data_IF_368707079661
#
_entry.id   IF_368707079661
#
_cell.length_a   1.000
_cell.length_b   1.000
_cell.length_c   1.000
_cell.angle_alpha   90.00
_cell.angle_beta   90.00
_cell.angle_gamma   90.00
#
_symmetry.space_group_name_H-M   'P 1'
#
loop_
_entity.id
_entity.type
_entity.pdbx_description
1 polymer ?
#
# COMPACT_ATOMS: atom_id res chain seq x y z
N UNK A 1 19.00 22.30 20.69
CA UNK A 1 18.52 22.29 19.30
C UNK A 1 17.90 21.24 18.84
N UNK A 2 17.08 20.73 18.14
CA UNK A 2 17.17 19.54 17.61
C UNK A 2 17.40 19.37 16.12
N UNK A 3 18.12 18.25 15.75
CA UNK A 3 18.97 17.74 14.66
C UNK A 3 17.90 18.72 13.20
N UNK A 4 18.09 19.64 12.77
CA UNK A 4 17.30 19.98 11.07
C UNK A 4 16.84 19.25 10.24
N UNK A 5 18.13 18.16 10.52
CA UNK A 5 18.71 17.18 9.13
C UNK A 5 18.19 15.92 9.70
N UNK A 6 16.98 15.68 9.35
CA UNK A 6 16.77 14.52 9.04
C UNK A 6 16.74 13.46 8.15
N UNK A 7 17.76 11.90 8.60
CA UNK A 7 18.62 11.29 7.28
C UNK A 7 17.63 10.19 7.30
N UNK A 8 16.36 9.79 7.86
CA UNK A 8 15.73 9.07 7.28
C UNK A 8 14.18 9.03 7.61
N UNK A 9 13.18 8.75 6.21
CA UNK A 9 11.79 8.34 6.68
C UNK A 9 11.10 9.88 6.27
N UNK A 10 9.94 10.22 6.78
CA UNK A 10 9.35 11.20 6.40
C UNK A 10 8.56 11.52 7.70
N UNK A 11 8.86 12.41 8.57
CA UNK A 11 8.82 13.26 10.09
C UNK A 11 7.44 13.94 9.76
N UNK A 12 7.42 14.82 9.21
CA UNK A 12 6.27 15.82 8.39
C UNK A 12 6.35 17.29 7.75
N UNK A 13 5.47 17.70 7.22
CA UNK A 13 5.20 18.80 6.31
C UNK A 13 6.86 19.76 6.78
N UNK A 14 7.32 20.32 7.78
CA UNK A 14 8.24 21.15 8.43
C UNK A 14 9.21 20.56 8.00
N UNK A 15 9.60 19.74 7.87
CA UNK A 15 10.66 19.20 7.38
C UNK A 15 11.01 18.50 5.94
N UNK A 16 10.16 18.81 5.60
CA UNK A 16 9.56 18.38 3.56
C UNK A 16 9.68 19.76 3.14
N UNK A 17 11.13 19.65 2.26
CA UNK A 17 11.19 20.76 1.87
C UNK A 17 11.54 20.46 -0.20
N UNK A 18 10.95 21.34 -0.57
CA UNK A 18 11.13 21.44 -2.13
C UNK A 18 10.21 20.95 -2.79
N UNK A 19 9.51 19.86 -2.54
CA UNK A 19 8.72 19.03 -3.82
C UNK A 19 7.49 19.98 -4.13
N UNK A 20 7.15 21.16 -3.59
CA UNK A 20 5.89 21.65 -3.75
C UNK A 20 4.95 21.25 -5.44
N UNK A 21 6.04 21.34 -6.07
CA UNK A 21 5.35 20.65 -7.22
C UNK A 21 4.95 19.41 -8.14
N UNK A 22 6.10 18.87 -7.48
CA UNK A 22 5.81 17.21 -7.62
C UNK A 22 4.72 17.19 -6.91
N UNK A 23 4.76 17.70 -5.57
CA UNK A 23 3.50 17.18 -4.51
C UNK A 23 1.52 17.49 -5.10
N UNK A 24 1.85 18.52 -5.82
CA UNK A 24 0.67 18.96 -6.25
C UNK A 24 0.34 18.08 -7.43
N UNK A 25 1.11 17.79 -8.08
CA UNK A 25 1.31 17.04 -9.62
C UNK A 25 0.73 16.07 -9.52
N UNK A 26 1.31 14.92 -8.11
CA UNK A 26 1.26 13.59 -7.67
C UNK A 26 -0.55 13.62 -6.87
N UNK A 27 -1.11 14.50 -6.11
CA UNK A 27 -2.39 14.73 -5.58
C UNK A 27 -3.15 14.61 -6.98
N UNK A 28 -2.95 15.70 -7.56
CA UNK A 28 -3.89 16.14 -8.55
C UNK A 28 -4.08 14.61 -9.96
N UNK A 29 -3.09 13.85 -9.98
CA UNK A 29 -3.29 12.96 -11.01
C UNK A 29 -3.76 11.60 -10.07
N UNK A 30 -3.83 11.57 -8.85
CA UNK A 30 -4.64 10.45 -7.89
C UNK A 30 -6.04 11.02 -7.76
N UNK A 31 -6.63 12.11 -7.67
CA UNK A 31 -7.90 12.72 -7.72
C UNK A 31 -8.56 12.68 -8.84
N UNK A 32 -7.58 12.74 -9.79
CA UNK A 32 -8.17 12.68 -11.28
C UNK A 32 -8.15 10.57 -11.98
N UNK A 33 -8.06 9.78 -10.80
CA UNK A 33 -8.69 8.51 -11.15
C UNK A 33 -7.28 8.04 -11.69
N UNK A 34 -5.91 8.46 -11.67
CA UNK A 34 -4.96 8.39 -12.61
C UNK A 34 -4.01 7.25 -11.52
N UNK A 35 -3.56 6.36 -12.12
CA UNK A 35 -2.38 5.36 -11.68
C UNK A 35 -1.13 5.78 -12.19
N UNK A 36 -0.23 6.10 -11.08
CA UNK A 36 0.82 6.50 -11.60
C UNK A 36 1.99 5.82 -11.23
N UNK A 37 3.35 5.97 -12.50
CA UNK A 37 4.60 5.20 -11.87
C UNK A 37 5.50 6.58 -11.38
N UNK A 38 6.27 6.20 -10.03
CA UNK A 38 7.03 7.57 -9.58
C UNK A 38 8.40 6.59 -9.76
N UNK A 39 8.86 6.75 -10.51
CA UNK A 39 10.64 6.50 -11.03
C UNK A 39 11.31 7.40 -11.11
N UNK A 40 12.99 7.20 -10.09
CA UNK A 40 13.69 7.91 -9.99
C UNK A 40 14.87 7.13 -8.97
N UNK A 41 16.45 7.61 -9.37
CA UNK A 41 17.20 6.83 -8.58
C UNK A 41 17.23 6.64 -7.22
N UNK A 42 17.61 5.45 -6.51
CA UNK A 42 17.67 5.34 -5.24
C UNK A 42 17.83 6.84 -4.66
N UNK A 43 17.68 6.81 -2.51
CA UNK A 43 17.70 8.29 -1.89
C UNK A 43 17.40 9.36 -2.39
N UNK A 44 16.59 9.66 -4.05
CA UNK A 44 15.78 10.52 -4.04
C UNK A 44 14.41 11.07 -3.56
N UNK A 45 13.88 10.36 -2.44
CA UNK A 45 13.07 10.65 -1.36
C UNK A 45 11.50 9.94 -1.69
N UNK A 46 11.63 9.27 -2.56
CA UNK A 46 10.30 8.87 -3.18
C UNK A 46 9.04 8.44 -2.30
N UNK A 47 9.57 7.24 -1.32
CA UNK A 47 8.87 7.09 -0.45
C UNK A 47 8.48 8.21 0.74
N UNK A 48 9.17 9.14 0.75
CA UNK A 48 8.94 10.57 1.81
C UNK A 48 8.16 11.57 0.85
N UNK A 49 8.15 11.72 -0.74
CA UNK A 49 6.78 12.40 -1.21
C UNK A 49 5.68 11.88 -1.17
N UNK A 50 5.80 10.49 -1.21
CA UNK A 50 4.03 9.56 -1.35
C UNK A 50 3.68 9.83 -0.20
N UNK A 51 4.52 9.68 0.89
CA UNK A 51 3.96 9.70 2.55
C UNK A 51 3.49 11.45 3.13
N UNK A 52 4.40 12.68 2.33
CA UNK A 52 3.99 14.12 2.23
C UNK A 52 2.83 13.93 1.79
N UNK A 53 2.36 13.55 0.14
CA UNK A 53 1.10 13.50 -0.31
C UNK A 53 -0.07 13.00 0.40
N UNK A 54 0.33 11.42 0.97
CA UNK A 54 -1.01 11.41 1.71
C UNK A 54 -1.25 11.97 2.99
N UNK A 55 -0.68 13.04 3.78
CA UNK A 55 -1.23 14.09 4.34
C UNK A 55 -1.66 15.41 3.87
N UNK A 56 -1.91 15.25 2.74
CA UNK A 56 -2.66 16.42 2.10
C UNK A 56 -3.95 16.22 2.33
N UNK A 57 -4.37 17.77 3.05
CA UNK A 57 -6.19 18.20 2.95
C UNK A 57 -7.19 17.27 1.98
N UNK A 58 -6.34 17.64 0.53
CA UNK A 58 -7.06 16.96 -0.51
C UNK A 58 -7.41 15.19 -0.47
N UNK A 59 -6.71 14.63 0.26
CA UNK A 59 -6.63 12.97 0.48
C UNK A 59 -7.69 12.74 1.84
N UNK A 60 -7.78 13.68 2.39
CA UNK A 60 -8.61 13.38 4.29
C UNK A 60 -9.65 12.25 3.88
N UNK A 61 -10.51 12.51 2.58
CA UNK A 61 -11.56 11.65 2.24
C UNK A 61 -11.24 10.03 1.89
N UNK A 62 -9.92 9.93 1.39
CA UNK A 62 -9.29 8.23 1.04
C UNK A 62 -8.93 7.37 2.04
N UNK A 63 -8.96 6.24 1.79
CA UNK A 63 -7.99 5.67 2.53
C UNK A 63 -6.58 5.14 1.52
N UNK A 64 -5.31 5.37 2.28
CA UNK A 64 -3.87 5.31 1.97
C UNK A 64 -3.12 4.44 2.74
N UNK A 65 -2.43 3.90 1.83
CA UNK A 65 -2.16 2.46 1.92
C UNK A 65 -0.70 2.85 1.67
N UNK A 66 0.21 2.44 2.23
CA UNK A 66 1.74 2.46 1.42
C UNK A 66 2.54 1.20 1.91
N UNK A 67 2.81 0.17 0.99
CA UNK A 67 3.31 -1.12 0.91
C UNK A 67 5.08 -1.38 0.49
N UNK A 68 5.67 -1.18 1.48
CA UNK A 68 6.85 -1.16 0.75
C UNK A 68 7.14 -3.30 0.84
N UNK A 69 7.29 -3.06 -0.71
CA UNK A 69 7.74 -4.93 -0.56
C UNK A 69 9.34 -5.04 -1.07
N UNK A 70 9.93 -4.37 -0.78
CA UNK A 70 11.44 -4.10 -0.84
C UNK A 70 12.15 -5.52 -0.21
N UNK A 71 11.24 -6.52 1.34
CA UNK A 71 12.08 -7.40 1.64
C UNK A 71 11.15 -8.82 1.20
N UNK A 72 9.98 -8.95 0.34
CA UNK A 72 9.48 -9.58 -0.60
C UNK A 72 10.35 -10.38 -1.44
N UNK A 73 10.03 -11.75 -1.48
CA UNK A 73 10.49 -12.82 -2.37
C UNK A 73 9.60 -13.29 -3.15
N UNK A 74 8.38 -13.45 -3.13
CA UNK A 74 7.51 -14.42 -3.87
C UNK A 74 5.82 -13.55 -3.56
N UNK A 75 5.18 -14.13 -4.69
CA UNK A 75 3.64 -13.96 -4.16
C UNK A 75 3.22 -13.93 -2.97
N UNK A 76 3.56 -14.78 -2.32
CA UNK A 76 3.07 -15.05 -0.55
C UNK A 76 3.11 -14.30 0.16
N UNK A 77 4.43 -13.37 0.39
CA UNK A 77 5.42 -12.60 1.27
C UNK A 77 4.55 -11.24 0.17
N UNK A 78 4.33 -11.05 -0.78
CA UNK A 78 3.63 -9.78 -1.52
C UNK A 78 2.43 -9.69 -0.79
N UNK A 79 1.75 -10.81 -0.42
CA UNK A 79 0.08 -10.80 -0.27
C UNK A 79 -0.09 -10.05 1.27
N UNK A 80 1.15 -10.97 1.74
CA UNK A 80 0.98 -10.75 3.70
C UNK A 80 1.28 -9.72 3.57
N UNK A 81 2.28 -9.09 3.58
CA UNK A 81 2.49 -7.52 3.55
C UNK A 81 1.73 -6.38 3.51
N UNK A 82 1.17 -7.12 2.06
CA UNK A 82 0.05 -6.03 1.62
C UNK A 82 -1.82 -6.11 2.91
N UNK A 83 -2.11 -7.41 3.17
CA UNK A 83 -2.96 -7.69 3.76
C UNK A 83 -2.96 -6.75 5.61
N UNK A 84 -1.77 -6.91 5.74
CA UNK A 84 -1.18 -6.54 6.74
C UNK A 84 -1.09 -5.04 6.94
N UNK A 85 -0.15 -4.30 5.62
CA UNK A 85 -0.48 -2.69 6.01
C UNK A 85 -1.94 -2.37 5.68
N UNK A 86 -2.96 -2.83 5.10
CA UNK A 86 -4.25 -2.48 5.00
C UNK A 86 -4.68 -2.22 6.54
N UNK A 87 -4.44 -3.81 6.50
CA UNK A 87 -4.86 -3.46 8.36
C UNK A 87 -4.64 -3.02 9.27
N UNK A 88 -3.31 -2.61 9.36
CA UNK A 88 -3.33 -1.57 10.52
C UNK A 88 -3.00 -0.40 10.05
N UNK A 89 -3.16 0.03 9.03
CA UNK A 89 -3.96 1.36 8.43
C UNK A 89 -5.25 1.75 8.73
N UNK A 90 -6.28 0.74 9.08
CA UNK A 90 -7.52 0.56 9.34
C UNK A 90 -7.68 0.66 10.79
N UNK A 91 -6.94 -0.25 11.60
CA UNK A 91 -7.24 0.03 13.37
C UNK A 91 -7.43 0.87 13.56
N UNK A 92 -6.94 2.08 13.13
CA UNK A 92 -7.14 3.23 14.12
C UNK A 92 -8.61 3.83 13.77
N UNK A 93 -9.21 3.81 12.67
CA UNK A 93 -10.13 4.44 12.18
C UNK A 93 -11.36 3.73 12.89
N UNK A 94 -11.32 2.89 13.27
CA UNK A 94 -12.21 2.06 14.02
C UNK A 94 -13.00 0.52 13.64
N UNK A 95 -13.77 0.50 14.69
CA UNK A 95 -13.61 -1.54 14.74
C UNK A 95 -14.85 -1.72 13.77
N UNK A 96 -15.62 -0.60 13.26
CA UNK A 96 -16.87 -1.34 12.15
C UNK A 96 -15.75 -1.25 10.67
N UNK A 97 -14.64 -0.30 10.01
CA UNK A 97 -14.05 -0.40 9.35
C UNK A 97 -12.95 -1.16 8.80
N UNK A 98 -11.95 -1.96 9.96
CA UNK A 98 -11.09 -2.81 9.44
C UNK A 98 -12.45 -4.74 10.02
N UNK A 99 -13.44 -4.62 10.22
CA UNK A 99 -14.25 -5.57 10.18
C UNK A 99 -14.94 -5.84 8.70
N UNK A 100 -15.27 -4.92 8.05
CA UNK A 100 -15.27 -5.15 6.62
C UNK A 100 -14.31 -5.53 5.88
N UNK A 101 -12.71 -5.12 6.33
CA UNK A 101 -11.72 -6.09 5.58
C UNK A 101 -11.86 -7.30 5.65
N UNK A 102 -11.63 -7.92 7.54
CA UNK A 102 -11.26 -8.97 7.91
C UNK A 102 -12.78 -10.03 7.15
N UNK A 103 -13.80 -9.47 6.98
CA UNK A 103 -15.11 -10.24 6.42
C UNK A 103 -14.94 -10.46 5.45
N UNK A 104 -14.10 -9.17 4.20
CA UNK A 104 -13.67 -9.96 2.46
C UNK A 104 -12.62 -10.63 2.61
N UNK A 105 -11.32 -10.73 3.44
CA UNK A 105 -10.62 -11.70 3.23
C UNK A 105 -10.15 -12.84 4.54
N UNK A 106 -11.03 -13.66 4.28
CA UNK A 106 -11.59 -15.15 4.47
C UNK A 106 -10.10 -15.87 4.62
N UNK A 107 -9.24 -16.18 3.66
CA UNK A 107 -7.78 -16.70 3.37
C UNK A 107 -6.60 -16.31 4.25
N UNK A 108 -7.20 -15.13 5.19
CA UNK A 108 -6.24 -15.13 6.46
C UNK A 108 -6.83 -14.49 7.78
N UNK A 109 -7.98 -14.88 7.77
CA UNK A 109 -8.60 -15.49 9.23
C UNK A 109 -8.20 -16.14 10.45
N UNK A 110 -7.60 -17.03 9.83
CA UNK A 110 -6.74 -17.92 10.56
C UNK A 110 -5.45 -17.78 10.88
N UNK A 111 -4.79 -16.72 10.92
CA UNK A 111 -3.81 -15.55 11.21
C UNK A 111 -4.39 -14.17 12.25
N UNK A 112 -5.42 -13.81 12.36
CA UNK A 112 -5.65 -13.42 12.93
C UNK A 112 -6.58 -13.29 14.40
N UNK A 113 -5.51 -12.59 15.52
CA UNK A 113 -6.41 -13.13 17.11
C UNK A 113 -6.62 -11.74 17.22
N UNK A 114 -7.52 -11.50 18.54
CA UNK A 114 -8.15 -10.54 18.92
C UNK A 114 -7.39 -10.12 20.10
N UNK A 115 -6.91 -9.07 20.69
CA UNK A 115 -7.30 -8.77 22.14
C UNK A 115 -8.09 -8.72 22.65
N UNK A 116 -7.70 -8.62 24.60
CA UNK A 116 -8.93 -8.72 24.88
C UNK A 116 -9.85 -7.18 25.54
N UNK A 117 -9.58 -6.25 24.20
CA UNK A 117 -10.45 -4.87 24.09
C UNK A 117 -11.02 -5.50 22.69
N UNK A 118 -10.95 -6.65 22.09
CA UNK A 118 -11.51 -7.00 20.69
C UNK A 118 -10.27 -6.25 19.47
N UNK A 119 -9.73 -5.61 19.52
CA UNK A 119 -9.13 -5.07 18.83
C UNK A 119 -7.88 -6.45 17.67
N UNK A 120 -7.98 -6.11 16.70
CA UNK A 120 -7.25 -7.48 15.82
C UNK A 120 -6.19 -7.40 16.20
N UNK A 121 -5.07 -8.10 16.37
CA UNK A 121 -3.39 -8.22 15.79
C UNK A 121 -3.20 -9.91 14.81
N UNK A 122 -2.27 -9.14 13.86
CA UNK A 122 -1.83 -9.81 13.06
C UNK A 122 -0.72 -10.99 13.64
N UNK A 123 -1.15 -12.24 13.79
CA UNK A 123 -0.13 -13.16 14.28
C UNK A 123 -0.15 -14.02 13.20
N UNK A 124 -0.40 -13.85 11.76
CA UNK A 124 -0.29 -14.90 10.89
C UNK A 124 1.67 -15.03 10.22
N UNK A 125 1.64 -16.68 10.49
CA UNK A 125 2.82 -16.71 10.24
C UNK A 125 2.65 -16.89 8.42
N UNK A 126 3.63 -16.84 7.26
CA UNK A 126 4.15 -16.74 6.22
C UNK A 126 3.02 -18.40 5.86
N UNK A 127 3.35 -19.45 6.81
CA UNK A 127 3.14 -20.44 6.21
C UNK A 127 1.24 -21.05 6.08
N UNK A 128 0.73 -19.62 6.56
CA UNK A 128 -0.73 -19.74 6.73
C UNK A 128 -1.30 -19.46 5.15
N UNK A 129 -0.42 -18.54 4.71
CA UNK A 129 -1.62 -18.50 3.41
C UNK A 129 -1.43 -19.83 2.72
N UNK A 130 -2.30 -20.44 2.13
CA UNK A 130 -2.09 -21.75 1.59
C UNK A 130 -2.30 -21.28 0.21
N UNK A 131 -3.08 -20.34 -0.37
CA UNK A 131 -3.02 -19.62 -1.91
C UNK A 131 -3.20 -18.49 -2.01
N UNK A 132 -1.86 -17.94 -2.25
CA UNK A 132 -1.83 -16.18 -2.34
C UNK A 132 -2.65 -15.78 -3.80
N UNK A 133 -2.59 -17.03 -4.47
CA UNK A 133 -3.73 -15.93 -5.76
C UNK A 133 -5.24 -15.40 -4.84
N UNK A 134 -5.84 -16.13 -4.37
CA UNK A 134 -7.11 -16.16 -3.53
C UNK A 134 -6.94 -15.32 -2.87
N UNK A 135 -5.90 -14.92 -1.49
CA UNK A 135 -5.33 -13.93 -1.25
C UNK A 135 -5.51 -12.51 -1.70
N UNK A 136 -4.96 -12.55 -2.82
CA UNK A 136 -5.03 -11.32 -3.93
C UNK A 136 -6.29 -10.82 -4.58
N UNK A 137 -7.09 -12.45 -4.91
CA UNK A 137 -8.29 -11.21 -5.24
C UNK A 137 -9.06 -10.65 -4.36
N UNK A 138 -9.31 -11.52 -3.07
CA UNK A 138 -9.68 -10.81 -1.98
C UNK A 138 -9.24 -9.53 -1.57
N UNK A 139 -8.35 -9.13 -1.65
CA UNK A 139 -7.71 -7.54 -1.34
C UNK A 139 -8.40 -7.08 -1.91
N UNK A 140 -8.36 -7.30 -3.97
CA UNK A 140 -8.77 -6.41 -4.43
C UNK A 140 -10.24 -6.21 -4.60
N UNK A 141 -10.78 -7.23 -3.73
CA UNK A 141 -12.08 -7.12 -3.64
C UNK A 141 -12.45 -6.21 -2.43
N UNK A 142 -11.89 -6.41 -1.80
CA UNK A 142 -12.29 -5.29 -0.53
C UNK A 142 -11.95 -3.83 -1.14
N UNK A 143 -10.75 -3.23 -1.50
CA UNK A 143 -10.32 -2.08 -2.38
C UNK A 143 -11.36 -1.74 -3.05
N UNK A 144 -12.30 -2.87 -3.90
CA UNK A 144 -13.25 -2.08 -4.76
C UNK A 144 -14.92 -1.95 -4.31
N UNK A 145 -14.65 -2.37 -2.69
CA UNK A 145 -15.67 -2.38 -2.42
C UNK A 145 -15.87 -1.61 -0.65
N UNK A 146 -14.58 -1.08 -0.73
CA UNK A 146 -14.41 -0.23 0.34
C UNK A 146 -15.57 1.21 0.40
N UNK A 147 -15.75 1.74 1.79
CA UNK A 147 -16.89 2.89 1.56
C UNK A 147 -15.77 4.16 1.30
N UNK A 148 -15.11 4.24 1.22
CA UNK A 148 -13.89 5.75 0.60
C UNK A 148 -13.03 4.77 -0.66
N UNK A 149 -12.60 5.84 -1.08
CA UNK A 149 -11.82 5.66 -2.73
C UNK A 149 -10.34 5.58 -1.82
N UNK A 150 -9.47 4.35 -2.53
CA UNK A 150 -8.72 3.35 -1.70
C UNK A 150 -6.83 4.26 -2.29
N UNK A 151 -5.84 4.79 -2.15
CA UNK A 151 -4.90 5.01 -2.65
C UNK A 151 -3.73 4.07 -1.89
N UNK A 152 -3.35 3.24 -3.16
CA UNK A 152 -2.27 2.16 -2.70
C UNK A 152 -0.78 2.57 -3.33
N UNK A 153 0.30 2.88 -2.43
CA UNK A 153 1.28 2.86 -3.10
C UNK A 153 1.78 1.82 -2.73
N UNK A 154 2.54 1.17 -3.84
CA UNK A 154 3.80 -0.30 -3.74
C UNK A 154 5.13 0.38 -4.05
N UNK A 155 5.61 0.32 -2.77
CA UNK A 155 7.33 0.84 -2.87
C UNK A 155 7.77 -0.41 -3.01
N UNK A 156 9.20 -0.02 -3.91
CA UNK A 156 9.96 -0.94 -4.47
C UNK A 156 9.71 -2.14 -5.31
N UNK A 157 8.76 -1.31 -6.35
CA UNK A 157 7.83 -2.45 -7.53
C UNK A 157 8.50 -3.72 -8.53
N UNK A 158 9.85 -3.02 -8.48
CA UNK A 158 10.61 -3.78 -8.91
C UNK A 158 10.97 -4.98 -8.51
N UNK A 159 10.52 -4.96 -7.30
CA UNK A 159 10.93 -6.27 -6.39
C UNK A 159 10.09 -7.90 -7.34
N UNK A 160 8.76 -7.54 -8.11
CA UNK A 160 8.10 -8.48 -8.41
C UNK A 160 8.64 -8.90 -9.48
N UNK A 161 9.59 -8.59 -10.41
CA UNK A 161 10.04 -8.92 -11.32
C UNK A 161 11.12 -10.39 -10.74
N UNK A 162 11.38 -10.29 -9.46
CA UNK A 162 12.05 -11.17 -9.20
C UNK A 162 11.55 -12.50 -8.74
N UNK A 163 9.82 -12.37 -8.05
CA UNK A 163 9.72 -13.83 -7.93
C UNK A 163 9.75 -14.63 -8.24
N UNK A 164 9.46 -16.16 -7.98
CA UNK A 164 9.54 -17.08 -8.37
C UNK A 164 8.16 -17.52 -9.64
N UNK A 165 7.33 -16.83 -8.77
CA UNK A 165 5.86 -17.19 -9.85
C UNK A 165 5.79 -16.48 -10.84
N UNK A 166 5.79 -17.29 -11.78
CA UNK A 166 5.33 -16.43 -13.15
C UNK A 166 3.91 -16.00 -13.26
N UNK A 167 4.37 -14.31 -14.25
CA UNK A 167 3.47 -13.79 -14.27
C UNK A 167 2.84 -13.34 -13.57
N UNK A 168 3.13 -12.97 -12.03
CA UNK A 168 2.55 -12.42 -11.27
C UNK A 168 2.34 -10.70 -11.50
N UNK A 169 3.17 -10.32 -12.11
CA UNK A 169 3.23 -8.84 -12.71
C UNK A 169 1.91 -8.65 -13.65
N UNK A 170 1.52 -9.76 -14.57
CA UNK A 170 0.46 -9.36 -15.30
C UNK A 170 -1.06 -9.79 -14.74
N UNK A 171 -1.03 -10.82 -13.84
CA UNK A 171 -2.27 -10.88 -12.37
C UNK A 171 -2.34 -9.79 -11.45
N UNK A 172 -1.56 -8.92 -11.53
CA UNK A 172 -1.20 -7.93 -10.83
C UNK A 172 -2.08 -6.68 -11.47
N UNK A 173 -1.86 -6.37 -13.11
CA UNK A 173 -2.25 -5.29 -13.69
C UNK A 173 -3.28 -5.70 -14.52
N UNK A 174 -4.10 -7.05 -14.03
CA UNK A 174 -4.99 -7.54 -14.35
C UNK A 174 -6.49 -6.61 -13.16
N UNK A 175 -6.13 -6.57 -12.17
CA UNK A 175 -6.58 -6.80 -10.76
C UNK A 175 -6.70 -5.00 -11.19
N UNK A 176 -5.15 -4.52 -11.13
CA UNK A 176 -5.55 -2.88 -11.12
C UNK A 176 -6.46 -2.35 -12.12
N UNK A 177 -6.38 -3.32 -13.45
CA UNK A 177 -7.16 -2.58 -14.46
C UNK A 177 -8.99 -2.31 -14.09
N UNK A 178 -9.33 -3.45 -13.39
CA UNK A 178 -10.75 -4.00 -12.55
C UNK A 178 -11.36 -3.08 -11.93
N UNK A 179 -9.95 -2.59 -10.86
CA UNK A 179 -10.40 -1.63 -9.74
C UNK A 179 -10.92 -0.38 -9.93
N UNK A 180 -12.09 -0.20 -9.75
CA UNK A 180 -12.49 1.18 -9.60
C UNK A 180 -12.09 2.24 -9.10
N UNK A 181 -12.62 1.52 -7.47
CA UNK A 181 -12.33 2.05 -6.32
C UNK A 181 -11.10 2.39 -5.67
N UNK A 182 -9.95 2.25 -6.44
CA UNK A 182 -8.73 2.54 -5.93
C UNK A 182 -7.76 2.86 -7.40
N UNK A 183 -6.70 3.67 -6.61
CA UNK A 183 -5.60 4.27 -7.39
C UNK A 183 -4.22 3.93 -6.86
N UNK A 184 -3.58 3.67 -7.62
CA UNK A 184 -2.10 2.93 -7.47
C UNK A 184 -0.61 3.73 -7.67
N UNK A 185 0.01 4.16 -7.01
CA UNK A 185 1.20 4.41 -7.08
C UNK A 185 2.30 3.33 -7.09
N UNK A 186 2.77 3.03 -8.20
CA UNK A 186 4.02 2.30 -8.47
C UNK A 186 5.55 3.09 -8.02
N UNK A 187 6.04 2.55 -7.30
CA UNK A 187 7.50 3.35 -6.73
C UNK A 187 8.87 2.31 -6.95
N UNK A 188 9.68 2.74 -7.42
CA UNK A 188 10.44 2.37 -8.39
C UNK A 188 12.15 2.65 -8.07
N UNK A 189 13.62 2.14 -8.19
CA UNK A 189 14.39 3.03 -8.74
C UNK A 189 14.67 2.23 -10.38
N UNK A 190 14.13 1.58 -11.06
CA UNK A 190 14.30 0.47 -12.09
C UNK A 190 13.31 1.46 -13.38
N UNK A 191 14.20 2.14 -14.58
CA UNK A 191 13.21 2.30 -15.70
C UNK A 191 12.60 1.10 -16.25
N UNK A 192 12.17 0.09 -15.91
CA UNK A 192 11.81 -1.17 -16.36
C UNK A 192 10.75 -1.93 -15.45
N UNK A 193 9.68 -1.19 -15.24
CA UNK A 193 8.51 -1.36 -14.17
C UNK A 193 7.19 -1.45 -14.85
N UNK A 194 7.40 -1.11 -16.50
CA UNK A 194 6.13 -1.85 -17.14
C UNK A 194 6.30 -2.66 -18.27
#
# INVERSE_FOLDING_TARGET
MMNPFITSGYHSEKYFCNRVVETDFLVRQILNGNNIALISPRRLGKTGLIQHCFQQKSLKGCYTFLVDIYATKNLQEFVFEFGKNILNNLKPKGKKIWDVFLTSITSLRTGISFDETGMPSWNLELGDIKNPSVTLDEIFYYLNHADKPCIVAIDEFQTIAKYPEQNVEAALRTHIQHCTNAHFIYSGSQRHMM
#
